data_IF_587480329782
#
_entry.id   IF_587480329782
#
_cell.length_a   1.000
_cell.length_b   1.000
_cell.length_c   1.000
_cell.angle_alpha   90.00
_cell.angle_beta   90.00
_cell.angle_gamma   90.00
#
_symmetry.space_group_name_H-M   'P 1'
#
loop_
_entity.id
_entity.type
_entity.pdbx_description
1 polymer ?
#
# COMPACT_ATOMS: atom_id res chain seq x y z
N UNK A 1 -26.47 -5.10 1.33
CA UNK A 1 -25.44 -5.56 0.96
C UNK A 1 -24.22 -4.84 1.17
N UNK A 2 -23.36 -5.45 1.53
CA UNK A 2 -21.89 -4.88 2.51
C UNK A 2 -21.15 -3.55 1.48
N UNK A 3 -21.33 -3.94 0.36
CA UNK A 3 -20.57 -3.27 -0.66
C UNK A 3 -21.71 -2.38 -1.57
N UNK A 4 -21.48 -1.01 -1.75
CA UNK A 4 -22.15 0.20 -2.39
C UNK A 4 -21.28 0.48 -3.61
N UNK A 5 -21.80 0.53 -4.40
CA UNK A 5 -20.69 1.58 -5.68
C UNK A 5 -20.56 3.13 -5.25
N UNK A 6 -19.47 3.44 -5.29
CA UNK A 6 -19.34 4.66 -4.76
C UNK A 6 -19.66 6.03 -5.46
N UNK A 7 -20.17 7.26 -4.66
CA UNK A 7 -20.07 8.38 -5.26
C UNK A 7 -20.13 8.55 -6.80
N UNK A 8 -20.83 9.34 -7.56
CA UNK A 8 -20.33 9.44 -8.76
C UNK A 8 -20.04 8.10 -9.88
N UNK A 9 -20.55 6.87 -9.03
CA UNK A 9 -20.50 5.90 -10.08
C UNK A 9 -18.96 5.23 -10.11
N UNK A 10 -18.32 5.26 -9.24
CA UNK A 10 -16.59 4.79 -9.41
C UNK A 10 -16.48 4.71 -8.27
N UNK A 11 -15.72 3.45 -7.86
CA UNK A 11 -15.26 2.73 -6.38
C UNK A 11 -16.29 2.35 -6.24
N UNK A 12 -16.04 1.00 -5.54
CA UNK A 12 -16.83 0.24 -4.68
C UNK A 12 -16.40 0.94 -2.76
N UNK A 13 -17.28 1.28 -2.40
CA UNK A 13 -17.34 1.78 -0.70
C UNK A 13 -18.00 0.18 -0.08
N UNK A 14 -17.47 0.13 1.20
CA UNK A 14 -17.55 -0.92 2.53
C UNK A 14 -17.88 -0.20 3.26
N UNK A 15 -18.94 -0.13 4.23
CA UNK A 15 -19.35 0.33 5.75
C UNK A 15 -19.20 -0.88 6.28
N UNK A 16 -18.81 0.34 7.72
CA UNK A 16 -18.30 -0.54 8.81
C UNK A 16 -19.41 -0.85 10.07
N UNK A 17 -20.08 -0.64 9.45
CA UNK A 17 -21.74 -0.63 10.70
C UNK A 17 -22.39 -2.25 9.91
N UNK A 18 -21.87 -2.77 9.77
CA UNK A 18 -22.74 -4.45 9.47
C UNK A 18 -21.70 -5.32 8.96
N UNK A 19 -21.93 -6.94 9.76
CA UNK A 19 -21.04 -7.66 9.15
C UNK A 19 -19.48 -8.27 9.94
N UNK A 20 -19.07 -7.33 11.08
CA UNK A 20 -17.93 -7.48 11.78
C UNK A 20 -17.34 -9.01 12.33
N UNK A 21 -16.51 -9.29 12.27
CA UNK A 21 -15.69 -9.07 11.21
C UNK A 21 -15.08 -9.17 10.25
N UNK A 22 -14.69 -8.57 9.34
CA UNK A 22 -14.56 -8.62 8.32
C UNK A 22 -12.79 -8.79 7.46
N UNK A 23 -12.39 -9.46 6.89
CA UNK A 23 -11.17 -9.68 5.90
C UNK A 23 -11.65 -10.00 4.21
N UNK A 24 -10.34 -9.18 3.76
CA UNK A 24 -10.51 -9.41 2.53
C UNK A 24 -8.79 -8.86 1.73
N UNK A 25 -8.58 -9.01 0.92
CA UNK A 25 -7.21 -8.93 0.06
C UNK A 25 -7.80 -8.36 -1.20
N UNK A 26 -6.71 -7.55 -1.64
CA UNK A 26 -6.59 -6.54 -3.25
C UNK A 26 -5.38 -6.58 -3.50
N UNK A 27 -5.19 -7.10 -4.47
CA UNK A 27 -3.83 -6.74 -5.16
C UNK A 27 -3.80 -5.16 -6.25
N UNK A 28 -2.30 -4.69 -6.17
CA UNK A 28 -2.60 -3.01 -6.91
C UNK A 28 -1.49 -3.13 -7.20
N UNK A 29 -1.15 -2.78 -8.48
CA UNK A 29 0.13 -2.78 -9.17
C UNK A 29 0.51 -1.18 -9.79
N UNK A 30 1.41 -1.12 -9.99
CA UNK A 30 2.59 -0.23 -11.22
C UNK A 30 3.35 -0.96 -11.99
N UNK A 31 4.08 -0.93 -12.80
CA UNK A 31 4.94 -1.20 -13.50
C UNK A 31 6.57 -2.06 -13.27
N UNK A 32 6.89 -1.28 -11.61
CA UNK A 32 7.57 -2.10 -11.20
C UNK A 32 7.47 -2.06 -9.65
N UNK A 33 6.32 -2.25 -8.97
CA UNK A 33 6.02 -2.95 -8.36
C UNK A 33 4.47 -3.14 -7.77
N UNK A 34 4.06 -4.47 -7.11
CA UNK A 34 3.14 -4.74 -6.70
C UNK A 34 2.64 -4.63 -5.71
N UNK A 35 1.54 -4.64 -4.78
CA UNK A 35 1.13 -4.48 -3.01
C UNK A 35 -0.36 -5.62 -3.01
N UNK A 36 0.11 -6.56 -2.71
CA UNK A 36 -0.94 -7.13 -2.58
C UNK A 36 -1.29 -7.07 -0.58
N UNK A 37 -2.47 -6.44 -0.59
CA UNK A 37 -3.06 -5.81 0.61
C UNK A 37 -4.09 -6.54 1.07
N UNK A 38 -3.59 -7.58 1.79
CA UNK A 38 -4.61 -8.28 3.06
C UNK A 38 -4.99 -7.14 4.41
N UNK A 39 -6.06 -7.22 4.32
CA UNK A 39 -7.04 -5.87 5.32
C UNK A 39 -8.34 -6.34 5.92
N UNK A 40 -8.26 -6.08 7.19
CA UNK A 40 -9.70 -6.33 7.61
C UNK A 40 -10.05 -5.64 8.41
N UNK A 41 -11.43 -5.45 9.20
CA UNK A 41 -12.05 -5.00 10.51
C UNK A 41 -12.41 -5.49 10.97
N UNK A 42 -11.88 -5.59 12.54
CA UNK A 42 -12.11 -6.36 13.78
C UNK A 42 -13.78 -6.21 14.32
N UNK A 43 -14.25 -7.09 15.60
CA UNK A 43 -15.32 -7.08 16.03
C UNK A 43 -15.40 -5.83 16.65
N UNK A 44 -14.22 -4.95 17.21
CA UNK A 44 -14.17 -3.81 17.75
C UNK A 44 -13.74 -2.54 17.24
N UNK A 45 -13.98 -2.58 15.81
CA UNK A 45 -14.06 -1.68 14.60
C UNK A 45 -12.16 -1.06 13.99
N UNK A 46 -11.23 -1.69 14.98
CA UNK A 46 -10.08 -1.80 14.37
C UNK A 46 -9.24 -2.27 13.27
N UNK A 47 -8.73 -0.79 12.35
CA UNK A 47 -8.24 -1.67 10.72
C UNK A 47 -7.03 -2.46 10.96
N UNK A 48 -6.96 -3.42 10.51
CA UNK A 48 -5.84 -4.39 10.14
C UNK A 48 -5.54 -4.68 8.81
N UNK A 49 -4.19 -4.47 8.69
CA UNK A 49 -3.51 -4.51 7.50
C UNK A 49 -2.36 -5.23 7.56
N UNK A 50 -1.64 -6.05 6.54
CA UNK A 50 -0.41 -6.41 5.99
C UNK A 50 -0.07 -6.51 4.71
N UNK A 51 0.83 -5.91 4.08
CA UNK A 51 1.34 -5.55 2.93
C UNK A 51 2.26 -6.87 2.19
N UNK A 52 2.11 -7.68 1.19
CA UNK A 52 3.30 -8.53 0.16
C UNK A 52 3.16 -6.94 -0.55
N UNK A 53 4.88 -7.00 -0.66
CA UNK A 53 5.34 -6.08 -1.52
C UNK A 53 6.42 -6.86 -2.45
N UNK A 54 5.70 -6.83 -4.14
CA UNK A 54 6.24 -7.74 -5.10
C UNK A 54 7.38 -6.67 -6.11
N UNK A 55 8.71 -7.22 -6.52
CA UNK A 55 9.15 -6.12 -6.85
C UNK A 55 9.94 -7.20 -8.01
N UNK A 56 9.29 -6.79 -9.39
CA UNK A 56 9.47 -7.88 -10.64
C UNK A 56 11.18 -7.77 -10.78
N UNK A 57 11.63 -6.73 -10.38
CA UNK A 57 12.97 -6.87 -11.29
C UNK A 57 13.97 -6.54 -10.04
N UNK A 58 13.76 -7.33 -9.16
CA UNK A 58 14.59 -7.98 -8.13
C UNK A 58 14.50 -9.30 -7.74
N UNK A 59 15.44 -9.69 -8.92
CA UNK A 59 15.06 -11.39 -8.82
C UNK A 59 15.63 -12.50 -7.87
N UNK A 60 15.16 -13.46 -7.52
CA UNK A 60 15.78 -14.28 -6.14
C UNK A 60 16.12 -15.85 -6.92
N UNK A 61 15.63 -16.16 -8.16
CA UNK A 61 15.99 -17.72 -8.79
C UNK A 61 17.05 -16.60 -10.28
N UNK A 62 17.66 -17.20 -10.49
CA UNK A 62 18.59 -16.97 -11.82
C UNK A 62 17.82 -17.83 -13.08
N UNK A 63 17.64 -16.99 -14.08
CA UNK A 63 17.00 -17.37 -14.83
C UNK A 63 15.57 -18.04 -14.85
N UNK A 64 15.07 -17.78 -13.77
CA UNK A 64 13.82 -18.18 -13.08
C UNK A 64 12.34 -16.91 -13.82
N UNK A 65 11.46 -17.32 -14.33
CA UNK A 65 9.99 -16.75 -14.46
C UNK A 65 9.80 -16.65 -13.28
N UNK A 66 9.58 -17.09 -12.67
CA UNK A 66 9.05 -17.49 -10.85
C UNK A 66 9.51 -16.62 -9.60
N UNK A 67 10.68 -15.57 -10.29
CA UNK A 67 11.66 -15.53 -9.31
C UNK A 67 11.65 -14.15 -8.88
N UNK A 68 10.55 -12.78 -8.86
CA UNK A 68 10.37 -12.18 -8.46
C UNK A 68 10.53 -11.89 -6.50
N UNK A 69 10.84 -10.77 -6.06
CA UNK A 69 11.43 -10.36 -4.58
C UNK A 69 9.86 -9.97 -4.29
N UNK A 70 9.46 -11.47 -2.99
CA UNK A 70 8.18 -10.73 -2.34
C UNK A 70 8.77 -10.97 -1.14
N UNK A 71 8.35 -9.27 -0.33
CA UNK A 71 8.34 -9.28 1.19
C UNK A 71 7.13 -9.01 1.67
N UNK A 72 6.76 -9.73 3.23
CA UNK A 72 5.76 -9.13 3.85
C UNK A 72 6.01 -7.98 4.43
N UNK A 73 5.49 -6.90 5.07
CA UNK A 73 5.43 -5.95 5.52
C UNK A 73 4.31 -5.74 6.62
N UNK A 74 4.37 -5.57 8.17
CA UNK A 74 3.35 -5.17 9.07
C UNK A 74 4.17 -4.10 9.33
N UNK A 75 2.98 -2.62 9.30
CA UNK A 75 4.01 -1.38 10.30
C UNK A 75 2.76 -0.89 10.61
N UNK A 76 2.47 -1.02 12.47
CA UNK A 76 0.90 0.19 12.91
C UNK A 76 1.93 1.66 13.17
N UNK A 77 1.50 2.29 11.96
CA UNK A 77 1.79 3.57 12.40
C UNK A 77 1.23 4.31 13.09
N UNK A 78 -0.59 3.91 13.23
CA UNK A 78 -1.48 4.68 13.98
C UNK A 78 -0.51 4.59 15.47
N UNK A 79 0.02 3.88 15.89
CA UNK A 79 0.88 3.46 17.36
C UNK A 79 2.07 3.87 17.71
N UNK A 80 2.66 4.82 16.61
CA UNK A 80 3.71 5.92 16.62
C UNK A 80 3.26 7.25 16.72
N UNK A 81 2.07 7.30 16.61
CA UNK A 81 1.21 9.17 16.50
C UNK A 81 1.09 9.38 17.84
N UNK A 82 1.28 10.46 19.03
CA UNK A 82 0.83 11.62 19.37
C UNK A 82 0.11 12.63 19.61
N UNK A 83 -1.06 12.96 19.77
CA UNK A 83 -1.90 13.87 19.75
C UNK A 83 -1.62 14.40 21.70
N UNK A 84 -1.69 15.50 21.69
CA UNK A 84 -1.74 16.37 23.64
C UNK A 84 -0.37 15.07 24.10
N UNK A 85 0.65 14.75 23.27
CA UNK A 85 1.80 13.55 24.31
C UNK A 85 1.27 12.46 24.77
N UNK A 86 -0.05 12.13 24.05
CA UNK A 86 -0.65 10.77 24.66
C UNK A 86 -0.79 9.94 22.85
N UNK A 87 -0.67 8.79 23.37
CA UNK A 87 -0.57 7.67 21.81
C UNK A 87 -2.74 7.38 21.44
N UNK A 88 -2.86 7.53 20.49
CA UNK A 88 -4.03 7.09 19.59
C UNK A 88 -3.96 5.22 19.97
N UNK A 89 -5.12 5.40 20.82
CA UNK A 89 -5.65 3.75 21.10
C UNK A 89 -6.69 2.79 20.80
N UNK A 90 -7.92 3.46 20.40
CA UNK A 90 -9.06 3.21 19.63
C UNK A 90 -9.15 3.93 18.27
N UNK A 91 -9.45 2.77 17.50
CA UNK A 91 -9.28 3.24 16.26
C UNK A 91 -11.31 2.56 15.85
N UNK A 92 -11.76 3.33 15.68
CA UNK A 92 -13.33 2.85 14.78
C UNK A 92 -13.42 3.77 13.29
N UNK A 93 -13.39 2.42 12.75
CA UNK A 93 -13.49 2.60 11.09
C UNK A 93 -14.73 2.79 10.87
N UNK A 94 -14.79 3.63 9.94
CA UNK A 94 -16.09 4.21 9.45
C UNK A 94 -16.63 3.40 8.17
N UNK A 95 -15.58 3.54 7.23
CA UNK A 95 -15.38 3.05 5.72
C UNK A 95 -14.26 2.47 5.32
N UNK A 96 -14.05 1.61 3.91
CA UNK A 96 -13.30 1.12 3.36
C UNK A 96 -13.21 1.62 1.80
N UNK A 97 -13.05 2.35 0.90
CA UNK A 97 -13.10 2.66 0.03
C UNK A 97 -11.98 2.00 -1.27
N UNK A 98 -12.27 1.34 -2.40
CA UNK A 98 -11.90 0.62 -3.55
C UNK A 98 -11.76 1.30 -4.39
N UNK A 99 -10.62 2.53 -5.25
CA UNK A 99 -11.01 2.62 -6.66
C UNK A 99 -9.56 2.60 -7.25
N UNK A 100 -9.04 1.74 -7.54
CA UNK A 100 -7.48 1.80 -7.50
C UNK A 100 -6.76 2.04 -6.96
N UNK A 101 -7.02 2.64 -5.61
CA UNK A 101 -6.38 2.81 -4.62
C UNK A 101 -7.58 2.30 -3.61
N UNK A 102 -6.81 1.83 -2.04
CA UNK A 102 -7.59 1.29 -1.00
C UNK A 102 -7.11 2.42 -0.18
N UNK A 103 -8.80 3.40 0.63
CA UNK A 103 -8.76 4.39 1.20
C UNK A 103 -9.40 4.10 2.75
N UNK A 104 -9.13 4.00 3.95
CA UNK A 104 -9.90 3.75 4.67
C UNK A 104 -10.21 5.15 5.80
N UNK A 105 -11.09 5.30 5.96
CA UNK A 105 -11.65 6.16 6.45
C UNK A 105 -11.85 5.89 8.32
N UNK A 106 -11.29 6.45 8.95
CA UNK A 106 -11.94 6.00 10.46
C UNK A 106 -11.59 6.88 11.63
N UNK A 107 -12.03 7.18 12.53
CA UNK A 107 -12.09 7.96 14.31
C UNK A 107 -11.06 7.85 15.15
N UNK A 108 -10.46 8.31 15.66
CA UNK A 108 -9.34 7.87 16.63
C UNK A 108 -9.76 8.38 17.75
N UNK A 109 -9.51 8.21 19.08
CA UNK A 109 -9.42 8.19 20.24
C UNK A 109 -8.11 8.12 20.56
N UNK A 110 -7.66 9.61 21.78
CA UNK A 110 -7.00 9.16 22.66
C UNK A 110 -7.00 8.52 23.82
N UNK A 111 -5.48 7.89 24.49
CA UNK A 111 -5.37 7.69 25.82
C UNK A 111 -6.42 8.85 27.02
N UNK A 112 -7.55 8.37 27.72
CA UNK A 112 -7.83 9.16 28.29
C UNK A 112 -7.00 10.41 29.99
N UNK A 113 -6.74 11.28 30.23
CA UNK A 113 -6.67 11.32 31.48
C UNK A 113 -7.54 10.53 32.22
N UNK A 114 -6.98 10.01 33.58
CA UNK A 114 -7.55 9.07 34.46
C UNK A 114 -8.07 10.40 35.37
N UNK A 115 -9.35 11.25 34.67
CA UNK A 115 -9.98 12.15 35.50
C UNK A 115 -11.77 11.14 35.56
N UNK A 116 -11.83 10.15 36.33
CA UNK A 116 -13.25 9.91 36.74
C UNK A 116 -13.40 8.52 36.20
N UNK A 117 -13.47 7.45 37.29
CA UNK A 117 -13.66 5.80 36.73
C UNK A 117 -15.30 6.29 36.98
N UNK A 118 -15.66 5.68 36.24
CA UNK A 118 -17.81 5.58 35.79
C UNK A 118 -17.86 4.89 34.99
N UNK A 119 -19.00 3.91 34.93
CA UNK A 119 -19.31 3.43 33.79
C UNK A 119 -20.42 4.27 32.79
N UNK A 120 -19.66 4.82 31.43
CA UNK A 120 -19.97 5.87 31.22
C UNK A 120 -19.65 7.05 30.40
N UNK A 121 -17.92 6.43 30.99
CA UNK A 121 -17.23 7.83 30.10
C UNK A 121 -16.89 7.31 28.23
N UNK A 122 -17.81 8.14 27.78
CA UNK A 122 -17.69 8.71 26.78
C UNK A 122 -16.32 8.80 25.76
N UNK A 123 -15.49 7.67 25.40
CA UNK A 123 -14.24 8.35 24.86
C UNK A 123 -14.56 9.46 23.52
N UNK A 124 -14.40 10.30 23.84
CA UNK A 124 -15.01 11.19 22.42
C UNK A 124 -13.30 10.77 21.54
N UNK A 125 -13.79 10.78 20.21
CA UNK A 125 -13.21 10.90 18.83
C UNK A 125 -12.25 12.62 19.00
N UNK A 126 -10.86 12.41 18.71
CA UNK A 126 -10.23 13.63 18.64
C UNK A 126 -9.79 13.80 17.36
N UNK A 127 -9.37 12.88 16.29
CA UNK A 127 -8.71 12.70 15.13
C UNK A 127 -9.80 11.94 14.29
N UNK A 128 -9.91 12.45 12.88
CA UNK A 128 -10.38 11.75 11.80
C UNK A 128 -9.13 11.30 10.96
N UNK A 129 -8.59 9.99 10.87
CA UNK A 129 -7.51 9.74 10.22
C UNK A 129 -8.22 9.10 8.40
N UNK A 130 -7.42 9.69 7.48
CA UNK A 130 -7.93 8.85 6.34
C UNK A 130 -6.57 8.24 5.86
N UNK A 131 -6.60 6.82 5.62
CA UNK A 131 -5.55 6.10 4.87
C UNK A 131 -5.45 5.71 3.60
N UNK A 132 -4.91 6.14 2.48
CA UNK A 132 -4.66 6.06 1.31
C UNK A 132 -3.55 5.14 0.81
N UNK A 133 -3.47 3.97 1.11
CA UNK A 133 -2.84 3.01 0.30
C UNK A 133 -2.83 2.82 -1.25
N UNK A 134 -1.31 2.89 -1.90
CA UNK A 134 -1.34 2.92 -3.41
C UNK A 134 0.20 2.38 -4.03
N UNK A 135 0.33 2.14 -5.10
CA UNK A 135 1.49 1.87 -5.23
C UNK A 135 2.20 3.04 -6.75
N UNK A 136 3.15 3.35 -6.72
CA UNK A 136 3.61 4.04 -7.75
C UNK A 136 3.46 3.33 -9.05
N UNK A 137 3.25 4.63 -9.97
CA UNK A 137 2.64 3.84 -11.76
C UNK A 137 4.08 3.07 -12.23
N UNK A 138 4.85 3.72 -11.65
CA UNK A 138 6.37 3.35 -12.78
C UNK A 138 7.43 3.12 -11.49
N UNK A 139 7.54 3.36 -10.24
CA UNK A 139 8.63 3.64 -9.54
C UNK A 139 8.57 2.28 -8.48
N UNK A 140 9.51 1.87 -8.07
CA UNK A 140 9.54 0.62 -6.93
C UNK A 140 9.13 0.55 -5.56
N UNK A 141 8.24 1.46 -5.61
CA UNK A 141 7.52 2.12 -4.80
C UNK A 141 6.25 2.12 -4.17
N UNK A 142 5.67 1.16 -3.28
CA UNK A 142 4.13 1.81 -2.36
C UNK A 142 4.51 3.07 -1.36
N UNK A 143 3.02 3.45 -1.34
CA UNK A 143 2.67 4.23 -0.52
C UNK A 143 1.75 4.32 0.38
N UNK A 144 1.88 4.94 1.28
CA UNK A 144 0.66 4.64 2.84
C UNK A 144 0.76 5.92 3.40
N UNK A 145 -0.25 6.78 2.77
CA UNK A 145 -0.84 8.47 3.36
C UNK A 145 -1.68 8.51 3.71
N UNK A 146 -1.66 9.07 4.91
CA UNK A 146 -2.12 9.40 6.07
C UNK A 146 -2.72 11.02 6.38
N UNK A 147 -3.95 11.11 6.37
CA UNK A 147 -4.55 12.51 6.24
C UNK A 147 -5.19 12.62 8.41
N UNK A 148 -4.64 13.09 8.72
CA UNK A 148 -5.55 13.60 10.15
C UNK A 148 -6.08 14.60 10.09
N UNK A 149 -7.15 14.86 10.60
CA UNK A 149 -7.90 15.68 10.39
C UNK A 149 -8.18 16.48 12.18
N UNK A 150 -8.16 17.16 12.75
CA UNK A 150 -8.69 17.67 13.82
C UNK A 150 -10.84 17.85 14.17
N UNK A 151 -11.06 16.71 14.96
CA UNK A 151 -12.16 16.86 14.99
C UNK A 151 -12.73 17.53 16.15
N UNK A 152 -12.32 17.69 16.99
CA UNK A 152 -12.44 18.56 18.18
C UNK A 152 -12.52 20.45 18.29
N UNK A 153 -13.44 20.60 19.11
CA UNK A 153 -13.56 22.41 19.07
C UNK A 153 -12.30 22.90 19.77
N UNK A 154 -10.83 22.20 20.34
CA UNK A 154 -9.77 22.86 21.06
C UNK A 154 -8.46 22.67 19.61
N UNK A 155 -7.36 23.15 20.36
CA UNK A 155 -6.20 23.23 19.15
C UNK A 155 -5.44 21.28 19.68
N UNK A 156 -5.17 20.65 18.93
CA UNK A 156 -4.53 19.36 19.43
C UNK A 156 -3.02 19.56 19.09
N UNK A 157 -2.18 19.46 20.11
CA UNK A 157 -0.57 18.93 19.24
C UNK A 157 -0.33 17.71 18.71
N UNK A 158 -0.65 17.76 17.40
CA UNK A 158 0.33 16.29 16.98
C UNK A 158 1.72 15.90 16.50
N UNK A 159 2.03 15.32 17.03
CA UNK A 159 3.63 14.59 16.80
C UNK A 159 3.62 13.26 16.05
N UNK A 160 4.04 13.17 15.00
CA UNK A 160 4.64 12.11 13.77
C UNK A 160 5.77 11.72 13.90
N UNK A 161 6.44 11.13 14.81
CA UNK A 161 7.59 10.75 14.77
C UNK A 161 8.63 10.43 13.39
N UNK A 162 9.81 10.66 13.14
CA UNK A 162 10.67 9.83 12.52
C UNK A 162 10.37 8.52 12.44
N UNK A 163 10.22 7.64 11.61
CA UNK A 163 10.11 6.54 11.27
C UNK A 163 10.90 5.88 10.24
N UNK A 164 11.55 4.46 10.41
CA UNK A 164 12.89 4.50 9.57
C UNK A 164 12.81 2.80 10.02
N UNK A 165 12.31 1.90 9.62
CA UNK A 165 12.49 0.23 9.15
C UNK A 165 13.02 -0.33 8.18
N UNK A 166 13.85 -1.26 7.94
CA UNK A 166 14.66 -1.77 6.85
C UNK A 166 14.76 -3.02 7.27
N UNK A 167 14.89 -3.67 6.54
CA UNK A 167 15.18 -5.15 6.17
C UNK A 167 16.03 -5.67 5.28
N UNK A 168 16.43 -6.96 5.44
CA UNK A 168 16.97 -7.52 3.80
C UNK A 168 17.10 -8.60 3.80
N UNK A 169 17.14 -8.76 2.44
CA UNK A 169 17.39 -10.27 1.97
C UNK A 169 18.37 -10.98 2.68
N UNK A 170 18.65 -12.65 2.60
CA UNK A 170 20.11 -12.99 2.75
C UNK A 170 20.72 -12.85 1.71
N UNK A 171 22.31 -12.64 1.65
CA UNK A 171 22.81 -12.73 0.45
C UNK A 171 22.66 -13.60 -0.70
N UNK A 172 22.43 -14.91 -0.74
CA UNK A 172 22.45 -15.52 -1.42
C UNK A 172 21.04 -15.79 -1.93
N UNK A 173 19.78 -15.53 -1.57
CA UNK A 173 18.57 -15.28 -1.59
C UNK A 173 18.12 -14.11 -3.25
N UNK A 174 18.93 -13.38 -3.15
CA UNK A 174 19.02 -12.30 -4.49
C UNK A 174 20.16 -12.87 -5.53
N UNK A 175 19.87 -12.94 -6.64
CA UNK A 175 20.40 -13.11 -7.90
C UNK A 175 21.81 -12.05 -8.44
N UNK A 176 21.21 -10.83 -7.65
CA UNK A 176 21.84 -9.42 -7.81
C UNK A 176 22.53 -9.19 -6.32
N UNK A 177 22.77 -10.15 -5.43
CA UNK A 177 22.86 -10.18 -3.76
C UNK A 177 21.92 -9.66 -2.98
N UNK A 178 22.16 -9.21 -2.00
CA UNK A 178 21.46 -8.75 -1.12
C UNK A 178 20.22 -7.36 -1.28
N UNK A 179 18.60 -7.49 -1.24
CA UNK A 179 17.71 -6.51 -1.31
C UNK A 179 17.54 -5.63 -0.39
N UNK A 180 17.29 -4.46 0.06
CA UNK A 180 16.95 -3.97 1.35
C UNK A 180 15.43 -3.62 0.91
N UNK A 181 14.77 -4.08 1.58
CA UNK A 181 13.67 -3.47 1.47
C UNK A 181 13.22 -2.53 2.65
N UNK A 182 12.94 -0.87 2.75
CA UNK A 182 12.92 -0.19 3.36
C UNK A 182 11.43 0.61 4.10
N UNK A 183 10.68 0.87 4.93
CA UNK A 183 9.60 1.45 5.03
C UNK A 183 10.35 3.03 5.87
N UNK A 184 9.61 3.60 5.50
CA UNK A 184 10.20 5.19 6.12
C UNK A 184 9.21 6.09 6.30
N UNK A 185 9.08 6.96 7.33
CA UNK A 185 8.66 8.62 6.89
C UNK A 185 9.76 9.49 6.84
N UNK A 186 9.67 10.29 5.87
CA UNK A 186 10.95 11.26 6.03
C UNK A 186 10.73 12.17 6.91
N UNK A 187 11.51 12.73 7.84
CA UNK A 187 11.69 13.72 8.99
C UNK A 187 10.19 13.38 9.71
N UNK A 188 10.32 14.02 11.24
CA UNK A 188 9.45 14.13 12.57
C UNK A 188 8.53 15.65 11.79
N UNK A 189 7.30 15.47 12.20
CA UNK A 189 6.51 16.81 12.09
C UNK A 189 6.05 16.90 13.65
N UNK A 190 6.11 18.17 14.32
CA UNK A 190 4.85 18.09 15.54
C UNK A 190 4.45 19.82 14.81
N UNK A 191 2.99 19.29 14.88
CA UNK A 191 2.54 20.76 14.64
C UNK A 191 1.05 20.77 15.34
N UNK A 192 0.83 22.02 15.55
CA UNK A 192 -0.73 22.38 15.92
C UNK A 192 -1.55 22.47 15.11
N UNK A 193 -2.55 21.57 15.45
CA UNK A 193 -3.63 21.71 14.38
C UNK A 193 -5.10 22.12 15.36
N UNK A 194 -5.80 23.57 14.45
CA UNK A 194 -6.18 23.87 14.90
C UNK A 194 -7.55 23.29 14.48
N UNK A 195 -8.98 23.66 15.53
CA UNK A 195 -10.02 22.35 14.86
C UNK A 195 -10.44 22.62 13.48
N UNK A 196 -10.80 21.45 13.07
CA UNK A 196 -11.29 21.12 11.46
C UNK A 196 -9.52 21.21 10.44
N UNK A 197 -8.83 21.78 10.84
CA UNK A 197 -7.35 21.59 9.97
C UNK A 197 -7.06 20.09 10.02
N UNK A 198 -6.22 20.15 9.01
CA UNK A 198 -5.80 18.59 8.60
C UNK A 198 -4.37 18.20 8.26
N UNK A 199 -3.19 17.68 8.46
CA UNK A 199 -1.92 16.77 8.71
C UNK A 199 -1.87 16.41 7.81
N UNK A 200 -1.21 15.98 7.00
CA UNK A 200 -0.79 14.90 6.07
C UNK A 200 0.57 14.84 6.37
N UNK A 201 0.85 12.83 6.38
CA UNK A 201 2.91 12.40 5.94
C UNK A 201 2.09 11.31 5.44
N UNK A 202 3.22 10.93 4.66
CA UNK A 202 3.29 9.41 4.19
C UNK A 202 4.47 8.56 4.72
N UNK A 203 4.31 7.45 4.61
CA UNK A 203 5.52 5.87 4.48
C UNK A 203 5.41 5.63 3.14
N UNK A 204 6.87 5.37 2.83
CA UNK A 204 7.46 4.99 1.60
C UNK A 204 7.91 3.31 1.97
N UNK A 205 7.15 2.64 1.23
CA UNK A 205 7.42 1.35 0.79
C UNK A 205 8.45 1.52 -0.39
N UNK A 206 10.06 0.76 -0.08
CA UNK A 206 10.27 0.50 -0.91
C UNK A 206 11.48 -0.48 -0.93
N UNK A 207 11.74 -0.85 -2.59
CA UNK A 207 13.26 -2.17 -2.32
C UNK A 207 14.30 -1.64 -3.23
N UNK A 208 15.53 -2.01 -2.92
CA UNK A 208 16.82 -1.64 -3.94
C UNK A 208 17.75 -2.61 -3.64
N UNK A 209 19.30 -2.40 -4.30
CA UNK A 209 20.05 -3.12 -4.23
C UNK A 209 21.43 -2.81 -3.20
N UNK A 210 21.39 -3.60 -2.62
CA UNK A 210 22.53 -3.60 -1.63
C UNK A 210 24.03 -3.00 -2.16
N UNK A 211 24.33 -3.48 -3.35
CA UNK A 211 25.10 -3.37 -4.59
C UNK A 211 26.46 -4.89 -3.72
N UNK A 212 27.52 -4.69 -4.40
CA UNK A 212 28.88 -5.45 -3.92
C UNK A 212 28.58 -6.02 -5.06
N UNK A 213 29.88 -7.45 -4.73
CA UNK A 213 30.11 -8.61 -5.16
C UNK A 213 29.36 -9.51 -5.42
N UNK A 214 28.74 -10.13 -6.28
CA UNK A 214 28.04 -11.55 -6.78
C UNK A 214 28.89 -12.65 -7.34
N UNK A 215 29.03 -13.76 -6.70
CA UNK A 215 29.32 -14.61 -7.34
C UNK A 215 27.68 -15.83 -7.89
N UNK A 216 28.12 -15.79 -8.93
CA UNK A 216 26.60 -16.92 -9.71
C UNK A 216 27.39 -18.27 -8.89
N UNK A 217 26.29 -19.18 -8.63
CA UNK A 217 26.03 -20.51 -8.33
C UNK A 217 26.93 -21.44 -9.99
N UNK A 218 28.00 -21.95 -9.65
CA UNK A 218 28.50 -22.79 -11.27
C UNK A 218 26.87 -23.58 -11.38
N UNK A 219 26.61 -23.39 -12.60
CA UNK A 219 26.20 -24.61 -13.50
C UNK A 219 27.53 -25.26 -14.04
N UNK A 220 27.13 -26.68 -13.45
CA UNK A 220 27.66 -28.25 -13.51
C UNK A 220 28.69 -27.80 -14.55
N UNK A 221 30.43 -27.78 -14.35
CA UNK A 221 31.01 -27.65 -15.25
C UNK A 221 31.53 -26.48 -15.56
N UNK A 222 30.76 -25.33 -15.08
CA UNK A 222 31.57 -23.84 -15.46
C UNK A 222 32.40 -23.26 -14.34
N UNK A 223 33.73 -22.56 -14.49
CA UNK A 223 33.78 -21.77 -13.22
C UNK A 223 32.89 -20.71 -13.13
N UNK A 224 33.08 -20.69 -11.37
CA UNK A 224 32.03 -19.15 -11.17
C UNK A 224 32.53 -17.95 -11.26
N UNK A 225 31.58 -17.49 -12.46
CA UNK A 225 31.62 -15.72 -12.55
C UNK A 225 31.18 -15.01 -11.28
N UNK A 226 32.36 -13.79 -10.98
CA UNK A 226 32.42 -12.52 -9.85
C UNK A 226 31.60 -11.84 -10.74
N UNK A 227 30.66 -10.79 -10.30
CA UNK A 227 30.43 -9.89 -10.72
C UNK A 227 30.15 -8.71 -10.08
N UNK A 228 30.67 -7.65 -10.00
CA UNK A 228 29.72 -6.21 -9.53
C UNK A 228 28.65 -5.33 -9.95
N UNK A 229 28.17 -5.54 -8.45
CA UNK A 229 26.42 -5.09 -8.73
C UNK A 229 26.50 -3.28 -8.22
N UNK A 230 26.58 -2.26 -8.80
CA UNK A 230 26.21 -1.34 -8.18
C UNK A 230 25.02 -1.05 -7.06
N UNK A 231 25.52 -0.43 -5.83
CA UNK A 231 24.52 -0.31 -5.00
C UNK A 231 23.74 0.96 -5.60
N UNK A 232 22.58 0.94 -5.24
CA UNK A 232 21.56 1.74 -5.74
C UNK A 232 21.12 2.70 -3.89
N UNK A 233 20.40 3.32 -3.85
CA UNK A 233 20.12 4.75 -2.95
C UNK A 233 18.50 3.93 -2.99
N UNK A 234 18.05 4.64 -1.55
CA UNK A 234 16.79 4.87 -1.64
C UNK A 234 16.13 5.69 -2.77
N UNK A 235 14.70 5.75 -3.00
CA UNK A 235 14.24 7.03 -3.33
C UNK A 235 13.71 7.62 -2.67
N UNK A 236 13.86 8.91 -3.06
CA UNK A 236 13.06 10.42 -2.26
C UNK A 236 12.10 10.91 -3.57
N UNK A 237 11.31 10.28 -3.76
CA UNK A 237 9.62 10.38 -4.68
C UNK A 237 9.02 12.17 -3.78
N UNK A 238 8.70 12.64 -4.86
CA UNK A 238 7.54 13.51 -4.56
C UNK A 238 6.01 12.90 -4.54
N UNK A 239 5.79 12.72 -3.35
CA UNK A 239 4.61 11.63 -3.06
C UNK A 239 3.63 12.63 -3.36
N UNK A 240 3.03 13.86 -3.67
CA UNK A 240 2.42 14.75 -3.88
C UNK A 240 2.38 14.51 -5.64
N UNK A 241 3.22 14.52 -6.07
CA UNK A 241 3.03 14.09 -7.49
C UNK A 241 2.89 12.44 -8.16
N UNK A 242 3.72 11.40 -7.20
CA UNK A 242 3.14 9.95 -7.68
C UNK A 242 1.64 10.05 -6.76
N UNK A 243 1.05 10.49 -6.09
CA UNK A 243 -0.48 10.62 -5.51
C UNK A 243 -1.28 11.19 -6.68
N UNK A 244 -1.05 12.27 -7.42
CA UNK A 244 -1.83 12.57 -8.43
C UNK A 244 -1.55 11.97 -9.85
N UNK A 245 0.01 11.54 -10.24
CA UNK A 245 0.17 10.28 -11.12
C UNK A 245 -0.88 9.21 -11.01
N UNK A 246 -1.08 8.25 -9.86
CA UNK A 246 -1.60 7.57 -9.66
C UNK A 246 -3.12 7.49 -9.22
N UNK A 247 -3.55 9.38 -9.52
CA UNK A 247 -4.76 9.24 -9.45
C UNK A 247 -5.63 9.59 -10.94
N UNK A 248 -4.48 10.26 -11.93
CA UNK A 248 -4.71 10.35 -12.92
C UNK A 248 -4.66 8.78 -13.93
N UNK A 249 -3.91 7.97 -13.46
CA UNK A 249 -3.99 6.72 -14.41
C UNK A 249 -4.93 5.90 -14.31
N UNK A 250 -5.75 5.54 -12.67
CA UNK A 250 -6.76 5.18 -12.65
C UNK A 250 -7.95 5.89 -13.07
N UNK A 251 -8.13 7.16 -13.52
CA UNK A 251 -8.99 8.06 -14.30
C UNK A 251 -8.96 7.80 -15.65
N UNK A 252 -7.85 8.30 -16.12
CA UNK A 252 -7.54 7.48 -17.59
C UNK A 252 -8.19 6.27 -17.93
N UNK A 253 -7.87 4.90 -17.06
CA UNK A 253 -8.42 3.82 -17.48
C UNK A 253 -9.92 3.69 -17.24
N UNK A 254 -10.28 4.35 -16.69
CA UNK A 254 -12.14 4.67 -16.33
C UNK A 254 -12.72 5.40 -17.41
N UNK A 255 -12.24 6.45 -17.93
CA UNK A 255 -12.25 7.30 -19.01
C UNK A 255 -12.60 6.29 -20.50
N UNK A 256 -11.45 5.26 -20.67
CA UNK A 256 -11.46 4.61 -21.66
C UNK A 256 -11.92 3.82 -21.87
N UNK A 257 -13.02 3.75 -23.38
CA UNK A 257 -13.91 2.39 -23.54
C UNK A 257 -14.75 2.26 -21.95
N UNK A 258 -16.01 2.92 -22.25
CA UNK A 258 -16.84 3.57 -21.23
C UNK A 258 -18.38 2.28 -21.62
N UNK A 259 -18.44 1.44 -20.61
CA UNK A 259 -19.89 0.93 -20.71
C UNK A 259 -21.14 1.62 -19.77
N UNK A 260 -21.71 1.77 -20.25
CA UNK A 260 -22.93 2.65 -20.30
C UNK A 260 -24.36 1.59 -20.36
N UNK A 261 -24.81 1.23 -19.15
CA UNK A 261 -25.76 0.67 -19.08
C UNK A 261 -26.76 1.34 -17.89
N UNK A 262 -28.32 0.48 -17.67
CA UNK A 262 -28.92 0.67 -16.84
C UNK A 262 -28.20 0.35 -15.44
N UNK A 263 -27.55 -0.76 -15.22
CA UNK A 263 -27.05 -1.53 -14.08
C UNK A 263 -25.86 -0.65 -14.15
N UNK A 264 -25.98 -0.37 -12.65
CA UNK A 264 -24.44 0.70 -11.95
C UNK A 264 -23.54 -0.14 -11.58
N UNK A 265 -23.81 -1.84 -11.41
CA UNK A 265 -23.02 -2.52 -10.94
C UNK A 265 -22.15 -3.10 -12.01
N UNK A 266 -23.02 -3.35 -13.29
CA UNK A 266 -22.25 -3.99 -14.54
C UNK A 266 -21.30 -3.02 -14.63
N UNK A 267 -21.60 -1.61 -15.44
CA UNK A 267 -21.07 -0.41 -15.57
C UNK A 267 -19.46 -0.72 -14.19
N UNK A 268 -19.67 -0.60 -13.50
CA UNK A 268 -18.63 -0.18 -12.56
C UNK A 268 -17.89 -1.64 -12.53
N UNK A 269 -18.36 -3.31 -12.43
CA UNK A 269 -17.27 -3.93 -12.58
C UNK A 269 -16.47 -3.73 -14.04
N UNK A 270 -17.46 -3.46 -15.31
CA UNK A 270 -16.54 -3.10 -16.16
C UNK A 270 -15.12 -2.28 -15.95
N UNK A 271 -15.51 -1.25 -15.41
CA UNK A 271 -14.41 -0.66 -15.09
C UNK A 271 -13.66 -0.91 -14.33
N UNK A 272 -13.83 -1.29 -13.13
CA UNK A 272 -12.62 -2.65 -12.34
C UNK A 272 -11.95 -2.98 -13.13
N UNK A 273 -12.24 -3.86 -14.14
CA UNK A 273 -12.01 -5.05 -14.55
C UNK A 273 -10.68 -4.26 -15.21
N UNK A 274 -10.85 -3.34 -16.33
CA UNK A 274 -9.90 -2.66 -17.15
C UNK A 274 -8.55 -2.11 -15.95
N UNK A 275 -9.27 -1.73 -15.04
CA UNK A 275 -8.03 -1.36 -13.76
C UNK A 275 -7.10 -2.65 -13.39
N UNK A 276 -7.57 -4.06 -12.98
CA UNK A 276 -6.79 -5.19 -12.93
C UNK A 276 -6.23 -5.58 -14.16
N UNK A 277 -6.59 -5.49 -15.24
CA UNK A 277 -6.02 -6.36 -16.63
C UNK A 277 -4.93 -5.55 -16.64
N UNK A 278 -5.09 -3.88 -16.52
CA UNK A 278 -3.39 -2.87 -16.77
C UNK A 278 -2.90 -3.06 -15.52
N UNK A 279 -3.09 -3.71 -14.32
CA UNK A 279 -2.42 -3.61 -13.21
C UNK A 279 -1.79 -4.99 -13.18
N UNK A 280 -1.76 -6.10 -13.70
CA UNK A 280 -1.18 -7.50 -14.64
C UNK A 280 0.02 -7.14 -15.38
N UNK A 281 0.02 -5.83 -15.94
CA UNK A 281 1.41 -5.22 -16.42
C UNK A 281 2.56 -4.99 -15.82
N UNK A 282 3.85 -5.59 -15.88
CA UNK A 282 4.84 -5.38 -15.26
C UNK A 282 6.17 -5.22 -16.27
N UNK A 283 7.04 -4.27 -15.76
CA UNK A 283 7.95 -3.76 -16.37
C UNK A 283 9.33 -5.67 -16.30
N UNK A 284 9.80 -5.92 -17.05
CA UNK A 284 10.65 -6.61 -17.60
C UNK A 284 11.89 -6.28 -18.06
N UNK A 285 13.31 -7.48 -17.95
CA UNK A 285 14.31 -6.90 -19.07
C UNK A 285 13.36 -6.51 -20.37
N UNK A 286 12.41 -7.62 -20.74
CA UNK A 286 12.23 -7.48 -22.26
C UNK A 286 11.16 -6.51 -22.67
N UNK A 287 11.33 -5.77 -21.75
CA UNK A 287 10.08 -4.31 -21.78
C UNK A 287 8.67 -4.80 -20.79
N UNK A 288 7.31 -3.83 -21.48
CA UNK A 288 6.53 -4.31 -20.26
C UNK A 288 5.71 -5.75 -20.68
N UNK A 289 5.40 -6.37 -19.91
CA UNK A 289 4.58 -7.62 -20.29
C UNK A 289 3.27 -8.10 -19.47
N UNK A 290 2.20 -8.75 -19.65
CA UNK A 290 1.80 -8.86 -18.69
C UNK A 290 1.91 -10.05 -17.94
N UNK A 291 1.82 -10.36 -16.48
CA UNK A 291 1.98 -11.70 -15.91
C UNK A 291 0.35 -12.08 -14.80
N UNK A 292 0.33 -13.21 -14.12
CA UNK A 292 -0.74 -13.46 -13.45
C UNK A 292 -0.78 -12.59 -12.63
N UNK A 293 0.08 -12.13 -11.87
CA UNK A 293 -0.11 -11.19 -10.67
C UNK A 293 0.18 -12.29 -9.54
N UNK A 294 -0.31 -11.44 -7.85
CA UNK A 294 -0.45 -12.56 -6.95
C UNK A 294 0.55 -12.53 -5.96
N UNK A 295 0.57 -13.34 -4.76
CA UNK A 295 1.87 -13.05 -4.26
C UNK A 295 2.99 -14.44 -4.49
N UNK A 296 2.49 -15.04 -5.37
CA UNK A 296 3.59 -16.56 -5.88
C UNK A 296 3.99 -16.06 -6.69
N UNK A 297 4.55 -14.83 -6.86
CA UNK A 297 6.08 -14.07 -7.28
C UNK A 297 5.96 -14.68 -8.93
N UNK A 298 4.77 -14.42 -9.89
CA UNK A 298 4.88 -15.06 -10.73
C UNK A 298 5.40 -13.56 -12.11
N UNK A 299 6.55 -14.13 -12.19
CA UNK A 299 6.74 -13.23 -13.61
C UNK A 299 6.61 -13.99 -14.92
N UNK A 300 5.99 -15.25 -14.86
CA UNK A 300 5.76 -15.57 -16.19
C UNK A 300 4.77 -15.15 -16.92
N UNK A 301 5.23 -15.21 -18.31
CA UNK A 301 3.77 -15.18 -19.27
C UNK A 301 2.94 -16.55 -19.66
N UNK A 302 2.03 -16.35 -19.74
CA UNK A 302 1.47 -17.72 -20.07
C UNK A 302 0.49 -17.59 -21.17
N UNK A 303 0.34 -17.93 -22.17
CA UNK A 303 -0.49 -17.58 -23.69
C UNK A 303 -2.27 -17.43 -23.15
N UNK A 304 -2.35 -18.62 -22.16
CA UNK A 304 -4.26 -18.22 -21.45
C UNK A 304 -4.41 -17.25 -21.15
N UNK A 305 -3.44 -16.49 -19.46
CA UNK A 305 -3.54 -15.84 -18.95
C UNK A 305 -3.62 -14.58 -19.85
N UNK A 306 -2.72 -14.88 -21.02
CA UNK A 306 -2.40 -12.81 -21.79
C UNK A 306 -4.19 -13.07 -22.61
N UNK A 307 -4.65 -14.38 -23.06
CA UNK A 307 -6.02 -14.54 -23.76
C UNK A 307 -6.88 -13.61 -22.70
N UNK A 308 -7.33 -13.97 -21.71
CA UNK A 308 -7.98 -13.64 -20.58
C UNK A 308 -8.18 -11.71 -20.18
N UNK A 309 -7.09 -11.30 -20.43
CA UNK A 309 -7.27 -9.91 -20.57
C UNK A 309 -7.09 -9.04 -21.76
N UNK A 310 -7.30 -9.68 -23.10
CA UNK A 310 -7.90 -9.20 -24.47
C UNK A 310 -8.89 -9.28 -24.58
#
# INVERSE_FOLDING_TARGET
>A
TRWKIGRGGRGILWNASVGLPHEDHIEMSGENVSCVLRWGVTADHAFRCEKSLVFPMLRTIPNNTHASMNFRIAVDIPSILAVNGRSLIREKVDSVRINGMVEVTSLWSKANDFIGIGPGAVESACIRMTRTIFPSTTLPAVYERFTLKNVTGDNLLVTVPQFCQTASTDHYAGVDGTYLVRAEIDGDVTAWMAPGTELTFTVVYQAYREGGKVTSPLLAGAAPVTRDIPAESPLHPDVDSEFAARQAFVLGLGSNLVLDTPDSVLNEMFRQSKIRATESIFRTKGGLMHGPGGESYYAAIWANDQAEYI
#
